data_IF_673135742441
#
_entry.id   IF_673135742441
#
_cell.length_a   1.000
_cell.length_b   1.000
_cell.length_c   1.000
_cell.angle_alpha   90.00
_cell.angle_beta   90.00
_cell.angle_gamma   90.00
#
_symmetry.space_group_name_H-M   'P 1'
#
loop_
_entity.id
_entity.type
_entity.pdbx_description
1 polymer ?
#
# COMPACT_ATOMS: atom_id res chain seq x y z
N UNK A 1 -14.32 11.39 -59.65
CA UNK A 1 -14.80 11.14 -58.63
C UNK A 1 -14.21 12.18 -57.29
N UNK A 2 -15.52 12.65 -57.03
CA UNK A 2 -14.62 14.10 -56.03
C UNK A 2 -14.49 13.29 -54.65
N UNK A 3 -12.99 13.70 -54.35
CA UNK A 3 -12.24 13.50 -52.75
C UNK A 3 -13.18 14.46 -51.91
N UNK A 4 -14.03 13.76 -50.81
CA UNK A 4 -14.54 14.42 -49.45
C UNK A 4 -13.56 14.62 -48.69
N UNK A 5 -13.58 16.43 -48.31
CA UNK A 5 -12.37 17.03 -47.24
C UNK A 5 -13.55 16.35 -46.14
N UNK A 6 -12.44 15.92 -45.16
CA UNK A 6 -12.36 15.77 -44.00
C UNK A 6 -12.80 16.71 -43.09
N UNK A 7 -13.55 17.00 -42.19
CA UNK A 7 -13.66 18.39 -41.39
C UNK A 7 -12.63 17.71 -39.87
N UNK A 8 -12.17 19.23 -39.80
CA UNK A 8 -11.74 19.36 -38.54
C UNK A 8 -12.00 19.25 -37.37
N UNK A 9 -11.33 18.55 -36.10
CA UNK A 9 -12.05 18.37 -34.89
C UNK A 9 -11.74 19.89 -34.14
N UNK A 10 -13.61 19.84 -33.76
CA UNK A 10 -13.71 21.25 -33.90
C UNK A 10 -13.41 21.93 -31.90
N UNK A 11 -13.13 20.86 -31.05
CA UNK A 11 -12.79 20.64 -29.83
C UNK A 11 -10.98 20.96 -29.54
N UNK A 12 -10.27 20.64 -30.73
CA UNK A 12 -8.61 21.20 -30.93
C UNK A 12 -8.18 21.46 -31.97
N UNK A 13 -8.85 22.20 -32.92
CA UNK A 13 -8.65 22.40 -34.07
C UNK A 13 -7.29 22.01 -35.05
N UNK A 14 -7.49 20.80 -34.83
CA UNK A 14 -6.03 20.18 -35.51
C UNK A 14 -6.06 18.75 -36.41
N UNK A 15 -5.83 18.75 -37.24
CA UNK A 15 -5.64 17.50 -38.29
C UNK A 15 -5.10 16.26 -38.10
N UNK A 16 -5.49 15.54 -37.04
CA UNK A 16 -4.41 14.23 -37.04
C UNK A 16 -4.08 13.59 -37.90
N UNK A 17 -2.55 13.47 -37.93
CA UNK A 17 -2.47 12.38 -39.20
C UNK A 17 -1.66 11.14 -38.32
N UNK A 18 -2.23 10.17 -38.03
CA UNK A 18 -1.83 8.82 -37.03
C UNK A 18 -0.99 8.48 -38.17
N UNK A 19 0.05 8.32 -37.38
CA UNK A 19 1.68 7.77 -37.99
C UNK A 19 2.05 6.65 -36.51
N UNK A 20 1.72 5.14 -36.81
CA UNK A 20 2.60 4.59 -35.52
C UNK A 20 3.93 4.49 -36.33
N UNK A 21 5.10 4.70 -35.14
CA UNK A 21 6.02 3.50 -34.98
C UNK A 21 6.89 3.93 -34.01
N UNK A 22 7.87 2.98 -33.25
CA UNK A 22 8.95 2.67 -32.61
C UNK A 22 9.76 3.45 -31.94
N UNK A 23 10.21 3.57 -31.15
CA UNK A 23 11.19 4.09 -30.46
C UNK A 23 11.85 5.83 -30.30
N UNK A 24 12.58 5.90 -28.88
CA UNK A 24 13.23 6.52 -28.37
C UNK A 24 12.79 8.10 -28.13
N UNK A 25 13.12 8.67 -27.22
CA UNK A 25 13.68 9.90 -26.62
C UNK A 25 12.70 11.10 -26.61
N UNK A 26 12.40 11.21 -25.26
CA UNK A 26 12.86 13.05 -24.63
C UNK A 26 12.12 14.37 -25.23
N UNK A 27 11.53 14.80 -24.77
CA UNK A 27 11.59 16.57 -24.92
C UNK A 27 11.12 17.00 -23.52
N UNK A 28 11.67 17.91 -23.00
CA UNK A 28 11.26 18.70 -22.00
C UNK A 28 9.68 19.71 -22.25
N UNK A 29 9.67 20.15 -21.13
CA UNK A 29 8.80 21.55 -20.60
C UNK A 29 9.05 21.79 -19.64
N UNK A 30 10.06 23.11 -19.65
CA UNK A 30 9.67 23.80 -18.30
C UNK A 30 8.85 24.77 -18.53
N UNK A 31 8.11 24.96 -17.35
CA UNK A 31 7.10 26.76 -17.35
C UNK A 31 7.91 26.89 -15.75
N UNK A 32 8.28 27.94 -16.06
CA UNK A 32 8.61 29.05 -14.59
C UNK A 32 7.04 30.32 -14.89
N UNK A 33 6.48 30.22 -13.78
CA UNK A 33 5.48 30.93 -13.81
C UNK A 33 5.66 31.87 -12.45
N UNK A 34 6.38 32.86 -12.42
CA UNK A 34 6.29 33.99 -11.16
C UNK A 34 5.34 34.92 -11.51
N UNK A 35 5.02 35.54 -9.93
CA UNK A 35 3.92 36.73 -9.82
C UNK A 35 3.89 36.77 -8.45
N UNK A 36 4.84 38.16 -7.79
CA UNK A 36 4.51 38.53 -6.68
C UNK A 36 3.06 39.61 -6.56
N UNK A 37 2.71 39.95 -5.42
CA UNK A 37 1.97 40.95 -5.15
C UNK A 37 1.47 40.90 -4.25
N UNK A 38 1.66 42.38 -3.39
CA UNK A 38 1.58 42.77 -2.01
C UNK A 38 0.54 43.57 -1.59
N UNK A 39 -0.26 43.49 -0.46
CA UNK A 39 -0.19 45.07 0.39
C UNK A 39 -1.09 44.80 1.59
N UNK A 40 -0.81 44.94 2.81
CA UNK A 40 -1.01 46.30 4.16
C UNK A 40 -2.51 45.66 4.90
N UNK A 41 -1.71 45.17 6.32
CA UNK A 41 -2.45 45.82 7.54
C UNK A 41 -3.72 45.93 8.22
N UNK A 42 -4.05 46.48 9.33
CA UNK A 42 -3.04 46.54 10.42
C UNK A 42 -3.58 45.50 11.67
N UNK A 43 -3.03 45.84 12.85
CA UNK A 43 -2.62 45.16 14.04
C UNK A 43 -4.18 45.89 15.06
N UNK A 44 -4.27 45.46 16.27
CA UNK A 44 -3.36 46.07 17.13
C UNK A 44 -3.62 44.55 18.64
N UNK A 45 -2.40 45.39 19.35
CA UNK A 45 -2.07 44.39 20.50
C UNK A 45 -2.60 45.40 22.11
N UNK A 46 -2.15 44.84 23.29
CA UNK A 46 -1.63 43.51 23.63
C UNK A 46 -1.83 43.00 25.25
N UNK A 47 -1.86 42.26 25.68
CA UNK A 47 -2.15 41.94 26.96
C UNK A 47 -1.23 41.09 27.52
N UNK A 48 -0.06 40.87 28.69
CA UNK A 48 1.16 40.40 29.33
C UNK A 48 0.72 40.19 30.61
N UNK A 49 0.63 39.10 30.98
CA UNK A 49 0.34 39.02 32.98
C UNK A 49 1.01 37.63 33.00
N UNK A 50 2.26 36.93 32.90
CA UNK A 50 3.17 37.35 34.33
C UNK A 50 2.42 36.35 35.25
N UNK A 51 3.58 34.87 35.09
CA UNK A 51 4.13 34.16 36.05
C UNK A 51 3.20 33.67 37.34
N UNK A 52 3.37 31.83 37.47
CA UNK A 52 4.63 31.65 37.81
C UNK A 52 4.55 29.49 38.13
N UNK A 53 5.39 28.69 38.97
CA UNK A 53 5.46 27.29 38.25
C UNK A 53 5.32 26.26 39.54
N UNK A 54 5.07 25.03 39.37
CA UNK A 54 5.49 23.89 39.53
C UNK A 54 4.65 23.20 40.25
N UNK A 55 4.55 21.74 40.60
CA UNK A 55 5.52 20.75 39.94
C UNK A 55 5.70 19.55 39.50
N UNK A 56 6.60 18.94 38.66
CA UNK A 56 7.04 17.38 38.85
C UNK A 56 5.75 16.55 38.38
N UNK A 57 5.34 16.08 37.21
CA UNK A 57 4.99 14.86 36.83
C UNK A 57 5.52 14.24 35.67
N UNK A 58 6.54 13.04 35.43
CA UNK A 58 6.94 12.72 34.72
C UNK A 58 6.78 12.12 33.67
N UNK A 59 6.22 12.75 32.63
CA UNK A 59 5.30 12.62 31.87
C UNK A 59 6.53 12.25 30.42
N UNK A 60 6.76 10.85 30.43
CA UNK A 60 7.07 10.25 28.69
C UNK A 60 7.23 11.27 27.71
N UNK A 61 8.14 11.98 27.11
CA UNK A 61 8.03 12.29 26.30
C UNK A 61 7.24 11.30 24.89
N UNK A 62 6.63 11.39 24.76
CA UNK A 62 5.35 10.83 23.73
C UNK A 62 5.96 11.65 22.33
N UNK A 63 7.23 11.38 22.28
CA UNK A 63 7.69 11.43 20.47
C UNK A 63 6.45 11.71 19.78
N UNK A 64 5.79 13.29 19.22
CA UNK A 64 4.98 13.41 18.61
C UNK A 64 5.08 12.73 17.37
N UNK A 65 4.36 11.29 17.28
CA UNK A 65 4.10 10.86 16.07
C UNK A 65 3.59 11.32 15.02
N UNK A 66 4.36 11.06 13.93
CA UNK A 66 4.49 12.15 13.11
C UNK A 66 2.16 11.27 12.07
N UNK A 67 1.69 12.67 12.28
CA UNK A 67 0.67 11.94 11.94
C UNK A 67 0.10 10.89 10.87
N UNK A 68 -0.45 9.76 11.03
CA UNK A 68 -0.42 8.76 10.22
C UNK A 68 -1.34 8.82 8.93
N UNK A 69 -1.44 8.58 8.14
CA UNK A 69 -2.14 9.24 6.55
C UNK A 69 -3.16 8.28 7.21
N UNK A 70 -4.79 9.04 6.70
CA UNK A 70 -6.01 8.19 6.66
C UNK A 70 -6.58 7.35 5.66
N UNK A 71 -7.01 6.18 6.43
CA UNK A 71 -7.07 5.31 5.00
C UNK A 71 -8.01 5.22 4.08
N UNK A 72 -8.98 6.82 4.26
CA UNK A 72 -9.45 7.36 2.94
C UNK A 72 -8.02 7.34 1.76
N UNK A 73 -7.01 8.00 1.97
CA UNK A 73 -5.59 8.40 1.02
C UNK A 73 -5.54 6.60 0.70
N UNK A 74 -5.63 5.36 0.43
CA UNK A 74 -5.38 4.44 0.03
C UNK A 74 -6.22 3.63 -0.57
N UNK A 75 -5.78 3.47 -1.93
CA UNK A 75 -6.26 2.60 -3.24
C UNK A 75 -7.21 1.43 -2.76
N UNK A 76 -8.05 1.46 -2.06
CA UNK A 76 -8.64 -0.19 -2.30
C UNK A 76 -8.74 -0.61 -3.19
N UNK A 77 -8.41 -1.79 -3.23
CA UNK A 77 -9.42 -2.89 -4.49
C UNK A 77 -11.12 -2.96 -3.94
N UNK A 78 -11.63 -3.09 -5.27
CA UNK A 78 -13.00 -3.28 -4.78
C UNK A 78 -13.05 -5.02 -4.73
N UNK A 79 -13.98 -5.19 -3.45
CA UNK A 79 -14.40 -6.03 -3.12
C UNK A 79 -15.61 -6.28 -2.93
N UNK A 80 -16.14 -7.54 -3.89
CA UNK A 80 -17.81 -7.56 -3.92
C UNK A 80 -18.28 -8.13 -2.36
N UNK A 81 -19.20 -7.58 -2.27
CA UNK A 81 -20.15 -8.12 -0.92
C UNK A 81 -20.69 -9.86 -0.78
N UNK A 82 -20.13 -10.37 0.01
CA UNK A 82 -20.56 -11.69 0.30
C UNK A 82 -22.02 -12.25 -0.24
N UNK A 83 -21.89 -13.08 -1.10
CA UNK A 83 -23.24 -13.81 -1.04
C UNK A 83 -24.21 -14.54 -0.02
N UNK A 84 -25.17 -13.66 -0.16
CA UNK A 84 -26.56 -13.98 0.70
C UNK A 84 -26.38 -15.57 1.07
N UNK A 85 -26.61 -16.14 -0.15
CA UNK A 85 -26.66 -17.61 -0.41
C UNK A 85 -25.26 -17.87 -0.44
N UNK A 86 -24.22 -18.89 0.30
CA UNK A 86 -22.85 -19.49 -0.12
C UNK A 86 -23.56 -20.87 -0.82
N UNK A 87 -22.28 -21.06 -1.79
CA UNK A 87 -22.84 -22.22 -2.76
C UNK A 87 -21.98 -23.32 -1.60
N UNK A 88 -22.70 -24.23 -1.09
CA UNK A 88 -22.26 -25.46 -0.89
C UNK A 88 -20.81 -25.92 -0.86
N UNK A 89 -20.55 -26.34 -2.27
CA UNK A 89 -19.42 -26.75 -2.91
C UNK A 89 -18.37 -26.14 -2.33
N UNK A 90 -18.59 -24.68 -2.66
CA UNK A 90 -17.73 -23.68 -1.91
C UNK A 90 -16.98 -23.44 -0.44
N UNK A 91 -17.52 -24.16 -0.08
CA UNK A 91 -17.39 -24.34 1.71
C UNK A 91 -15.83 -24.06 2.07
N UNK A 92 -15.54 -24.57 1.55
CA UNK A 92 -13.61 -25.34 2.07
C UNK A 92 -13.10 -24.74 1.08
N UNK A 93 -13.19 -24.05 -0.14
CA UNK A 93 -12.68 -23.01 -0.56
C UNK A 93 -12.08 -21.63 -0.18
N UNK A 94 -10.32 -21.33 -0.39
CA UNK A 94 -10.56 -20.31 0.19
C UNK A 94 -10.79 -19.22 -0.08
N UNK A 95 -11.52 -18.35 1.20
CA UNK A 95 -12.69 -16.80 0.87
C UNK A 95 -11.72 -16.28 0.59
N UNK A 96 -11.91 -15.06 -0.28
CA UNK A 96 -11.32 -14.15 -0.83
C UNK A 96 -11.08 -12.48 0.45
N UNK A 97 -10.48 -12.27 0.24
CA UNK A 97 -10.29 -11.02 1.60
C UNK A 97 -11.18 -10.28 1.23
N UNK A 98 -12.19 -9.75 2.23
CA UNK A 98 -12.67 -8.81 2.78
C UNK A 98 -12.50 -7.30 3.00
N UNK A 99 -13.05 -6.47 2.43
CA UNK A 99 -12.75 -4.89 2.97
C UNK A 99 -12.49 -4.79 4.27
N UNK A 100 -12.94 -5.43 5.26
CA UNK A 100 -12.70 -5.33 6.84
C UNK A 100 -11.07 -6.07 7.00
N UNK A 101 -11.09 -6.89 6.81
CA UNK A 101 -9.23 -7.47 6.46
C UNK A 101 -8.05 -6.73 6.17
N UNK A 102 -8.41 -6.01 5.42
CA UNK A 102 -8.05 -4.74 4.54
C UNK A 102 -7.55 -3.63 5.33
N UNK A 103 -8.73 -3.55 6.29
CA UNK A 103 -9.07 -2.54 7.43
C UNK A 103 -7.67 -2.85 8.67
N UNK A 104 -8.15 -4.21 8.78
CA UNK A 104 -7.43 -4.28 10.27
C UNK A 104 -5.45 -4.72 9.65
N UNK A 105 -5.65 -5.18 8.47
CA UNK A 105 -4.04 -5.26 7.81
C UNK A 105 -3.57 -3.82 7.96
N UNK A 106 -4.49 -2.41 7.71
CA UNK A 106 -3.73 -1.23 7.37
C UNK A 106 -3.61 -0.37 8.74
N UNK A 107 -4.74 -1.05 9.61
CA UNK A 107 -4.59 -0.29 11.40
C UNK A 107 -3.61 -1.34 12.03
N UNK A 108 -3.34 -2.14 11.75
CA UNK A 108 -1.96 -3.07 12.79
C UNK A 108 -1.08 -2.22 12.68
N UNK A 109 -0.94 -2.27 13.94
CA UNK A 109 0.44 -2.13 14.70
C UNK A 109 1.93 -2.80 14.31
N UNK A 110 1.84 -3.86 14.74
CA UNK A 110 2.63 -4.72 14.56
C UNK A 110 3.05 -5.31 13.06
N UNK A 111 2.27 -5.04 11.94
CA UNK A 111 2.26 -4.74 10.94
C UNK A 111 3.23 -3.76 10.34
N UNK A 112 2.78 -2.45 10.89
CA UNK A 112 3.91 -1.16 10.80
C UNK A 112 5.20 -1.52 11.08
N UNK A 113 5.57 -2.22 12.37
CA UNK A 113 6.60 -2.10 13.43
C UNK A 113 7.55 -2.93 12.47
N UNK A 114 6.64 -4.48 12.15
CA UNK A 114 7.85 -5.36 11.00
C UNK A 114 8.26 -4.47 10.00
N UNK A 115 7.53 -3.42 9.25
CA UNK A 115 7.65 -3.19 7.76
C UNK A 115 9.14 -1.97 8.11
N UNK A 116 8.82 -1.56 9.60
CA UNK A 116 9.48 -0.04 9.30
C UNK A 116 10.91 -0.92 10.31
N UNK A 117 11.02 -2.28 10.62
CA UNK A 117 12.65 -2.72 11.28
C UNK A 117 12.92 -3.83 9.99
N UNK A 118 12.32 -4.15 8.81
CA UNK A 118 13.00 -4.87 8.14
C UNK A 118 12.57 -4.14 7.06
N UNK A 119 13.80 -3.48 6.09
CA UNK A 119 13.88 -2.50 4.90
C UNK A 119 14.08 -3.67 3.65
N UNK A 120 14.69 -4.72 4.13
CA UNK A 120 14.89 -6.06 2.94
C UNK A 120 13.55 -6.39 2.68
N UNK A 121 12.90 -6.89 3.54
CA UNK A 121 10.90 -7.24 3.33
C UNK A 121 10.47 -6.52 2.20
N UNK A 122 10.44 -5.37 2.65
CA UNK A 122 10.01 -4.17 1.64
C UNK A 122 9.83 -4.11 0.66
N UNK A 123 11.08 -4.63 0.20
CA UNK A 123 11.72 -4.80 -1.67
C UNK A 123 11.12 -6.35 -1.74
N UNK A 124 11.30 -7.42 -1.18
CA UNK A 124 10.98 -8.34 -1.60
C UNK A 124 9.62 -8.57 -1.38
N UNK A 125 8.24 -7.78 -0.85
CA UNK A 125 7.34 -7.58 -1.09
C UNK A 125 6.93 -7.04 -2.48
N UNK A 126 7.69 -6.11 -2.57
CA UNK A 126 7.54 -5.04 -3.97
C UNK A 126 8.01 -5.80 -5.11
N UNK A 127 9.07 -6.36 -5.35
CA UNK A 127 9.54 -7.30 -6.21
C UNK A 127 8.15 -8.55 -5.96
N UNK A 128 7.84 -8.93 -5.54
CA UNK A 128 6.85 -10.33 -5.65
C UNK A 128 5.23 -9.69 -6.09
N UNK A 129 4.74 -8.15 -5.48
CA UNK A 129 4.22 -7.57 -6.26
C UNK A 129 3.85 -7.43 -8.02
N UNK A 130 5.05 -7.12 -8.23
CA UNK A 130 5.32 -6.94 -9.58
C UNK A 130 5.34 -8.07 -10.56
N UNK A 131 5.06 -9.51 -10.07
CA UNK A 131 5.03 -10.48 -10.53
C UNK A 131 3.45 -11.12 -10.97
N UNK A 132 3.40 -11.88 -11.82
CA UNK A 132 1.45 -11.89 -12.03
C UNK A 132 1.94 -13.87 -12.28
N UNK A 133 0.52 -14.00 -11.79
CA UNK A 133 0.14 -15.48 -12.16
C UNK A 133 1.49 -16.60 -11.35
N UNK A 134 1.99 -17.71 -12.19
CA UNK A 134 2.49 -19.08 -11.43
C UNK A 134 4.17 -18.15 -10.80
N UNK A 135 4.47 -17.50 -11.45
CA UNK A 135 6.03 -16.53 -11.07
C UNK A 135 5.32 -16.19 -10.11
N UNK A 136 4.55 -15.37 -9.68
CA UNK A 136 4.78 -14.65 -7.92
C UNK A 136 3.75 -16.00 -7.53
N UNK A 137 3.34 -17.05 -7.74
CA UNK A 137 3.28 -18.03 -6.44
C UNK A 137 4.32 -18.59 -6.51
N UNK A 138 5.44 -19.18 -7.27
CA UNK A 138 6.46 -19.85 -6.92
C UNK A 138 7.37 -18.60 -6.32
N UNK A 139 7.86 -17.23 -6.12
CA UNK A 139 7.90 -16.47 -5.62
C UNK A 139 7.69 -16.37 -4.01
N UNK A 140 6.62 -16.35 -3.99
CA UNK A 140 5.86 -16.40 -2.60
C UNK A 140 6.56 -17.80 -1.95
N UNK A 141 6.40 -19.01 -2.79
CA UNK A 141 6.77 -19.79 -1.68
C UNK A 141 8.23 -20.41 -1.71
N UNK A 142 9.00 -19.63 -2.58
CA UNK A 142 10.68 -19.90 -2.18
C UNK A 142 10.94 -18.76 -0.86
N UNK A 143 10.06 -17.55 -1.20
CA UNK A 143 10.62 -16.57 0.02
C UNK A 143 10.06 -17.32 1.27
N UNK A 144 8.87 -18.12 1.43
CA UNK A 144 8.51 -19.38 2.66
C UNK A 144 9.05 -20.00 3.29
N UNK A 145 9.96 -20.52 2.36
CA UNK A 145 10.91 -22.24 2.24
C UNK A 145 9.62 -23.31 2.19
N UNK A 146 8.58 -22.95 1.10
CA UNK A 146 7.56 -24.11 1.33
C UNK A 146 7.71 -24.63 0.12
N UNK A 147 8.55 -24.39 -0.97
CA UNK A 147 9.11 -24.79 -2.34
C UNK A 147 9.84 -25.88 -2.00
N UNK A 148 9.53 -27.11 -2.88
CA UNK A 148 10.01 -28.47 -2.91
C UNK A 148 11.11 -28.55 -3.11
N UNK A 149 11.63 -27.92 -3.44
CA UNK A 149 13.44 -28.31 -3.45
C UNK A 149 14.13 -27.39 -2.24
N UNK A 150 13.48 -26.27 -1.45
CA UNK A 150 13.99 -25.72 -0.70
C UNK A 150 14.08 -26.55 1.01
N UNK A 151 12.73 -27.40 0.67
CA UNK A 151 12.65 -28.33 1.81
C UNK A 151 13.40 -29.17 2.18
N UNK A 152 14.27 -29.81 0.57
CA UNK A 152 15.40 -31.03 0.61
C UNK A 152 16.97 -29.89 1.43
N UNK A 153 16.78 -29.12 1.20
CA UNK A 153 18.03 -28.34 1.21
C UNK A 153 17.97 -28.25 2.81
N UNK A 154 17.04 -27.70 3.38
CA UNK A 154 16.76 -27.35 4.66
C UNK A 154 17.70 -25.76 5.24
N UNK A 155 18.14 -25.36 4.31
CA UNK A 155 18.53 -24.06 4.66
C UNK A 155 17.34 -23.22 5.01
N UNK A 156 17.12 -22.80 6.13
CA UNK A 156 16.67 -21.51 6.89
C UNK A 156 16.99 -20.43 6.41
N UNK A 157 16.84 -19.70 6.03
CA UNK A 157 17.27 -17.90 5.67
C UNK A 157 16.55 -17.04 6.97
N UNK A 158 17.32 -16.11 7.12
CA UNK A 158 16.82 -14.68 8.36
C UNK A 158 16.05 -14.47 7.83
N UNK A 159 16.09 -13.82 6.57
CA UNK A 159 15.07 -13.35 5.42
C UNK A 159 13.86 -14.23 5.80
N UNK A 160 14.05 -15.76 5.52
CA UNK A 160 12.77 -16.33 5.69
C UNK A 160 11.63 -15.98 6.79
N UNK A 161 12.53 -16.43 8.26
CA UNK A 161 11.69 -16.11 9.20
C UNK A 161 10.66 -15.22 9.61
N UNK A 162 11.78 -13.53 9.05
CA UNK A 162 10.97 -12.66 8.71
C UNK A 162 9.67 -12.72 8.47
N UNK A 163 9.35 -13.17 7.14
CA UNK A 163 8.69 -13.19 6.19
C UNK A 163 7.40 -14.33 6.69
N UNK A 164 7.77 -15.34 7.44
CA UNK A 164 7.16 -16.09 8.04
C UNK A 164 6.38 -15.27 9.18
N UNK A 165 7.57 -14.34 9.94
CA UNK A 165 6.90 -13.96 11.19
C UNK A 165 5.50 -12.54 10.97
N UNK A 166 6.25 -11.90 9.74
CA UNK A 166 5.07 -11.11 8.87
C UNK A 166 4.06 -11.87 8.22
N UNK A 167 3.75 -12.90 7.66
CA UNK A 167 2.57 -13.98 7.24
C UNK A 167 1.68 -14.41 8.54
N UNK A 168 2.47 -14.28 9.83
CA UNK A 168 1.42 -15.04 10.96
C UNK A 168 1.34 -13.69 11.37
N UNK A 169 1.76 -12.46 11.41
CA UNK A 169 1.33 -10.97 12.23
C UNK A 169 -0.26 -10.51 10.60
N UNK A 170 0.03 -10.74 9.60
CA UNK A 170 -0.80 -10.66 8.94
C UNK A 170 -2.04 -11.48 9.05
N UNK A 171 -1.87 -13.12 9.17
CA UNK A 171 -2.81 -14.02 9.59
C UNK A 171 -3.67 -14.06 10.80
N UNK A 172 -2.85 -13.17 11.85
CA UNK A 172 -3.61 -13.00 13.17
C UNK A 172 -4.59 -11.61 13.32
N UNK A 173 -3.89 -10.32 12.23
CA UNK A 173 -4.98 -9.60 11.68
C UNK A 173 -6.50 -9.82 11.22
N UNK A 174 -6.08 -10.84 10.03
CA UNK A 174 -6.93 -11.32 9.10
C UNK A 174 -8.09 -12.52 10.39
N UNK A 175 -7.64 -13.38 11.47
CA UNK A 175 -8.65 -14.24 11.78
C UNK A 175 -9.37 -13.30 13.08
N UNK A 176 -8.49 -12.15 13.25
CA UNK A 176 -9.06 -11.43 14.26
C UNK A 176 -9.07 -12.87 15.84
N UNK A 177 -10.42 -12.52 16.69
CA UNK A 177 -10.43 -13.68 17.32
C UNK A 177 -11.21 -14.88 17.45
N UNK A 178 -11.21 -14.78 15.73
CA UNK A 178 -11.87 -16.30 15.47
C UNK A 178 -11.32 -17.73 15.54
N UNK A 179 -10.68 -18.29 17.02
CA UNK A 179 -9.56 -19.11 17.09
C UNK A 179 -10.58 -20.31 16.19
N UNK A 180 -11.45 -20.76 16.23
CA UNK A 180 -12.17 -22.16 15.26
C UNK A 180 -11.60 -21.94 13.97
N UNK A 181 -11.06 -20.60 13.56
CA UNK A 181 -10.59 -20.91 11.95
C UNK A 181 -8.78 -21.40 12.06
N UNK A 182 -9.04 -22.47 10.59
CA UNK A 182 -7.77 -23.02 10.21
C UNK A 182 -6.61 -21.69 10.38
N UNK A 183 -5.34 -22.17 10.56
CA UNK A 183 -4.95 -20.96 10.74
C UNK A 183 -3.19 -21.80 9.99
N UNK A 184 -2.40 -20.72 9.72
CA UNK A 184 -0.78 -20.91 9.31
C UNK A 184 0.17 -21.90 10.43
N UNK A 185 0.80 -22.46 10.06
CA UNK A 185 1.39 -23.81 10.62
C UNK A 185 2.29 -24.36 10.16
N UNK A 186 3.72 -23.80 10.61
CA UNK A 186 4.62 -23.67 9.37
C UNK A 186 5.80 -25.05 9.69
N UNK A 187 5.24 -26.47 10.43
CA UNK A 187 5.80 -27.31 10.96
C UNK A 187 7.29 -27.21 11.66
N UNK A 188 7.24 -27.99 12.36
CA UNK A 188 8.44 -28.29 13.39
C UNK A 188 9.74 -28.77 12.20
#
# INVERSE_FOLDING_TARGET
>A
MPQRKKSACQICNTNEIKRYQNGHQISDRRSESSCAGASSSPKPAPVLEQQQPSPLARGEVLEETKPLRPLTSLKWPYVPEEPAYPDPLERDDPKPLQLRHYEAIATSQRIRTILSNNLNLRATLRDIDRLKGSEREEALQKALGVHELDRRDGEVNEEMLVLREFAEVIEAAVRGDNADALGLRWGD
#
